data_IF_915208861004
#
_entry.id   IF_915208861004
#
_cell.length_a   1.000
_cell.length_b   1.000
_cell.length_c   1.000
_cell.angle_alpha   90.00
_cell.angle_beta   90.00
_cell.angle_gamma   90.00
#
_symmetry.space_group_name_H-M   'P 1'
#
loop_
_entity.id
_entity.type
_entity.pdbx_description
1 polymer ?
#
# COMPACT_ATOMS: atom_id res chain seq x y z
N UNK A 1 -12.55 13.49 13.85
CA UNK A 1 -12.18 12.62 13.29
C UNK A 1 -13.71 12.15 12.28
N UNK A 2 -14.39 11.66 12.71
CA UNK A 2 -15.61 10.65 12.14
C UNK A 2 -15.84 11.47 10.95
N UNK A 3 -16.11 12.76 10.52
CA UNK A 3 -16.23 13.15 9.63
C UNK A 3 -15.10 13.43 7.92
N UNK A 4 -14.06 13.76 8.65
CA UNK A 4 -12.65 12.91 7.94
C UNK A 4 -12.52 11.97 7.18
N UNK A 5 -12.78 10.97 8.08
CA UNK A 5 -12.76 9.43 7.73
C UNK A 5 -14.12 8.73 6.85
N UNK A 6 -14.88 9.13 7.31
CA UNK A 6 -15.86 9.31 6.52
C UNK A 6 -16.09 9.37 5.26
N UNK A 7 -15.29 10.57 5.05
CA UNK A 7 -15.84 11.45 3.43
C UNK A 7 -14.18 11.38 2.71
N UNK A 8 -12.81 10.22 3.14
CA UNK A 8 -12.21 9.38 2.69
C UNK A 8 -12.48 8.03 2.34
N UNK A 9 -13.40 6.97 3.13
CA UNK A 9 -13.83 5.73 2.54
C UNK A 9 -15.09 6.31 1.66
N UNK A 10 -15.99 7.82 2.13
CA UNK A 10 -16.87 7.74 0.90
C UNK A 10 -16.62 7.64 -1.02
N UNK A 11 -15.27 8.38 -0.87
CA UNK A 11 -14.97 8.87 -2.08
C UNK A 11 -14.53 7.65 -3.15
N UNK A 12 -14.48 6.36 -2.55
CA UNK A 12 -14.69 5.62 -3.47
C UNK A 12 -16.27 5.16 -4.17
N UNK A 13 -17.45 5.77 -3.76
CA UNK A 13 -18.58 5.46 -4.48
C UNK A 13 -18.14 6.44 -5.43
N UNK A 14 -17.62 7.47 -5.56
CA UNK A 14 -17.39 8.59 -6.70
C UNK A 14 -16.48 8.48 -7.29
N UNK A 15 -15.07 7.42 -7.08
CA UNK A 15 -14.66 6.96 -7.67
C UNK A 15 -14.82 6.10 -8.29
N UNK A 16 -15.63 4.70 -7.85
CA UNK A 16 -16.68 3.66 -8.78
C UNK A 16 -16.94 4.27 -9.72
N UNK A 17 -18.23 5.58 -9.99
CA UNK A 17 -18.58 5.70 -11.11
C UNK A 17 -18.12 6.20 -12.07
N UNK A 18 -16.83 6.93 -11.37
CA UNK A 18 -15.38 7.32 -12.96
C UNK A 18 -14.82 6.20 -13.66
N UNK A 19 -14.53 5.34 -12.57
CA UNK A 19 -13.74 4.24 -13.21
C UNK A 19 -14.71 3.50 -14.67
N UNK A 20 -15.87 3.36 -13.80
CA UNK A 20 -17.32 2.78 -14.94
C UNK A 20 -18.15 3.21 -16.22
N UNK A 21 -18.58 4.64 -15.16
CA UNK A 21 -19.24 5.29 -16.11
C UNK A 21 -18.75 6.72 -16.66
N UNK A 22 -17.82 6.63 -16.85
CA UNK A 22 -16.84 7.93 -17.20
C UNK A 22 -15.66 7.05 -17.89
N UNK A 23 -15.44 5.69 -17.95
CA UNK A 23 -14.72 5.29 -18.86
C UNK A 23 -13.32 5.36 -18.75
N UNK A 24 -12.98 5.17 -17.37
CA UNK A 24 -11.62 5.19 -16.77
C UNK A 24 -10.91 4.31 -16.54
N UNK A 25 -11.52 3.49 -16.44
CA UNK A 25 -10.73 1.31 -16.61
C UNK A 25 -9.99 1.09 -17.78
N UNK A 26 -10.03 1.81 -18.48
CA UNK A 26 -8.82 1.58 -19.69
C UNK A 26 -7.13 1.91 -19.31
N UNK A 27 -7.32 2.98 -18.33
CA UNK A 27 -6.18 3.32 -17.75
C UNK A 27 -5.63 2.36 -16.23
N UNK A 28 -6.74 1.43 -16.17
CA UNK A 28 -6.26 1.12 -14.82
C UNK A 28 -5.78 -0.51 -15.58
N UNK A 29 -5.78 -0.85 -16.87
CA UNK A 29 -5.63 -2.30 -17.23
C UNK A 29 -4.11 -2.46 -17.01
N UNK A 30 -3.38 -1.74 -17.56
CA UNK A 30 -1.93 -2.37 -17.52
C UNK A 30 -1.43 -2.52 -16.07
N UNK A 31 -1.55 -1.27 -14.79
CA UNK A 31 -1.03 -0.97 -13.56
C UNK A 31 -1.70 -2.28 -12.64
N UNK A 32 -3.16 -2.50 -13.39
CA UNK A 32 -4.18 -3.14 -12.13
C UNK A 32 -3.75 -5.20 -12.37
N UNK A 33 -3.23 -5.06 -13.76
CA UNK A 33 -2.72 -6.58 -14.19
C UNK A 33 -1.03 -6.68 -13.44
N UNK A 34 -0.08 -5.49 -13.19
CA UNK A 34 0.87 -5.52 -12.66
C UNK A 34 0.80 -6.11 -11.11
N UNK A 35 -0.48 -5.56 -10.55
CA UNK A 35 -0.37 -5.50 -9.35
C UNK A 35 -1.07 -7.16 -9.06
N UNK A 36 -2.19 -7.40 -9.45
CA UNK A 36 -2.56 -8.56 -9.58
C UNK A 36 -1.60 -9.75 -9.91
N UNK A 37 -0.95 -9.34 -10.64
CA UNK A 37 0.35 -10.33 -10.80
C UNK A 37 1.45 -10.75 -9.73
N UNK A 38 1.56 -9.67 -9.11
CA UNK A 38 2.63 -9.25 -7.76
C UNK A 38 2.60 -10.16 -7.01
N UNK A 39 0.96 -10.35 -6.68
CA UNK A 39 1.10 -11.32 -5.36
C UNK A 39 1.16 -12.70 -5.52
N UNK A 40 1.04 -13.71 -6.79
CA UNK A 40 1.21 -14.77 -7.06
C UNK A 40 2.79 -15.03 -7.11
N UNK A 41 3.56 -13.84 -7.56
CA UNK A 41 4.70 -13.99 -8.10
C UNK A 41 5.37 -14.25 -7.22
N UNK A 42 5.16 -13.37 -6.35
CA UNK A 42 6.06 -12.93 -5.17
C UNK A 42 5.49 -13.80 -3.85
N UNK A 43 4.65 -14.37 -3.48
CA UNK A 43 3.60 -15.05 -2.87
C UNK A 43 4.42 -16.33 -3.11
N UNK A 44 4.40 -16.70 -4.55
CA UNK A 44 4.47 -18.25 -4.92
C UNK A 44 6.21 -18.38 -5.04
N UNK A 45 6.87 -17.54 -5.52
CA UNK A 45 8.43 -17.49 -4.87
C UNK A 45 9.05 -17.31 -3.93
N UNK A 46 8.15 -16.60 -3.34
CA UNK A 46 9.08 -16.62 -1.74
C UNK A 46 8.76 -17.48 -0.42
N UNK A 47 6.92 -17.89 -1.00
CA UNK A 47 6.41 -19.19 -0.05
C UNK A 47 7.09 -20.37 -0.36
N UNK A 48 7.38 -20.80 -1.84
CA UNK A 48 8.05 -21.93 -2.77
C UNK A 48 9.17 -21.93 -2.18
N UNK A 49 10.15 -20.83 -2.26
CA UNK A 49 11.66 -20.78 -2.09
C UNK A 49 11.69 -20.84 -0.59
N UNK A 50 10.93 -20.35 0.06
CA UNK A 50 11.27 -20.57 1.61
C UNK A 50 11.37 -21.97 2.28
N UNK A 51 9.81 -22.41 1.87
CA UNK A 51 9.68 -23.60 1.89
C UNK A 51 10.60 -25.30 2.03
N UNK A 52 10.86 -25.05 0.43
CA UNK A 52 11.75 -26.22 -0.23
C UNK A 52 12.92 -25.81 0.07
N UNK A 53 13.54 -24.54 0.03
CA UNK A 53 14.78 -24.05 0.78
C UNK A 53 14.83 -24.50 1.99
N UNK A 54 13.92 -24.61 3.37
CA UNK A 54 13.72 -25.11 4.34
C UNK A 54 14.05 -26.29 4.31
N UNK A 55 13.19 -26.98 4.03
CA UNK A 55 12.90 -28.84 3.60
C UNK A 55 14.46 -29.09 2.87
N UNK A 56 15.19 -28.46 1.88
CA UNK A 56 16.64 -29.02 1.49
C UNK A 56 17.57 -28.79 2.82
N UNK A 57 17.45 -27.91 3.75
CA UNK A 57 18.23 -27.19 5.09
C UNK A 57 18.03 -28.33 5.76
N UNK A 58 16.61 -29.25 6.20
CA UNK A 58 16.36 -29.66 7.35
C UNK A 58 17.32 -31.06 6.99
N UNK A 59 17.03 -31.61 5.64
CA UNK A 59 17.82 -32.50 5.12
C UNK A 59 19.38 -32.68 4.99
N UNK A 60 20.21 -31.69 4.89
CA UNK A 60 21.32 -31.11 5.43
C UNK A 60 21.99 -31.75 6.49
N UNK A 61 21.07 -31.22 7.48
CA UNK A 61 21.07 -30.89 9.46
C UNK A 61 21.04 -32.39 9.61
N UNK A 62 20.30 -32.98 9.44
CA UNK A 62 18.91 -34.37 9.19
C UNK A 62 20.58 -34.94 9.27
N UNK A 63 21.21 -35.81 8.06
CA UNK A 63 21.83 -35.94 7.41
C UNK A 63 23.33 -36.34 8.72
N UNK A 64 22.99 -35.30 9.83
CA UNK A 64 24.63 -35.64 10.52
C UNK A 64 23.83 -35.45 12.21
N UNK A 65 23.06 -35.05 12.38
CA UNK A 65 22.40 -35.34 14.09
C UNK A 65 20.67 -35.30 14.11
N UNK A 66 20.00 -36.32 13.10
CA UNK A 66 18.49 -36.03 13.10
C UNK A 66 18.48 -37.50 13.09
N UNK A 67 17.35 -38.50 13.23
CA UNK A 67 17.06 -39.13 12.23
C UNK A 67 16.26 -38.19 11.28
N UNK A 68 16.41 -39.26 9.98
CA UNK A 68 15.42 -38.65 8.46
C UNK A 68 14.10 -38.19 8.73
N UNK A 69 13.26 -39.22 9.65
CA UNK A 69 11.83 -38.69 9.75
C UNK A 69 11.85 -37.46 10.52
N UNK A 70 12.35 -37.38 11.48
CA UNK A 70 12.32 -36.34 12.98
C UNK A 70 12.60 -35.15 11.47
N UNK A 71 13.84 -34.77 11.36
CA UNK A 71 14.61 -33.89 10.17
C UNK A 71 13.23 -33.83 9.18
N UNK A 72 12.80 -34.52 8.49
CA UNK A 72 11.48 -34.11 7.66
C UNK A 72 9.95 -33.65 8.84
N UNK A 73 9.72 -33.95 9.01
CA UNK A 73 8.65 -33.32 10.57
C UNK A 73 9.26 -31.93 10.55
N UNK A 74 10.24 -31.61 11.67
CA UNK A 74 11.19 -30.77 11.35
C UNK A 74 11.08 -29.33 10.53
N UNK A 75 11.57 -30.05 9.55
CA UNK A 75 11.53 -29.10 8.47
C UNK A 75 10.67 -28.60 7.23
N UNK A 76 9.16 -29.41 7.38
CA UNK A 76 8.43 -29.44 7.44
C UNK A 76 7.02 -28.32 7.88
N UNK A 77 7.47 -28.61 9.52
CA UNK A 77 7.15 -27.35 10.54
C UNK A 77 7.76 -26.17 10.21
N UNK A 78 9.00 -25.98 10.25
CA UNK A 78 9.47 -24.97 10.13
C UNK A 78 9.48 -24.22 8.76
N UNK A 79 9.36 -24.90 7.72
CA UNK A 79 9.11 -24.33 6.35
C UNK A 79 8.20 -23.64 6.30
N UNK A 80 6.78 -24.60 6.69
CA UNK A 80 5.39 -23.80 6.50
C UNK A 80 5.03 -22.77 7.80
N UNK A 81 5.93 -22.36 8.61
CA UNK A 81 6.04 -21.30 9.39
C UNK A 81 6.75 -20.37 8.91
N UNK A 82 7.82 -20.64 8.54
CA UNK A 82 8.69 -19.24 7.71
C UNK A 82 7.83 -18.61 6.13
N UNK A 83 7.12 -19.97 5.93
CA UNK A 83 6.04 -20.03 4.46
C UNK A 83 5.50 -18.66 5.03
N UNK A 84 4.58 -18.98 6.23
CA UNK A 84 3.37 -18.02 6.23
C UNK A 84 4.00 -16.80 7.03
N UNK A 85 5.10 -16.79 7.20
CA UNK A 85 6.64 -14.96 7.77
C UNK A 85 6.57 -14.43 6.49
N UNK A 86 6.72 -15.22 5.29
CA UNK A 86 7.15 -14.73 4.04
C UNK A 86 5.67 -14.53 3.68
N UNK A 87 4.50 -15.08 3.42
CA UNK A 87 3.16 -14.24 3.48
C UNK A 87 2.99 -13.37 3.74
N UNK A 88 3.57 -13.12 4.84
CA UNK A 88 2.88 -11.64 5.63
C UNK A 88 4.05 -10.78 4.90
N UNK A 89 5.05 -10.95 4.98
CA UNK A 89 6.06 -10.27 4.75
C UNK A 89 5.97 -9.35 3.57
N UNK A 90 5.59 -10.57 2.37
CA UNK A 90 5.03 -10.08 1.16
C UNK A 90 3.42 -9.31 1.38
N UNK A 91 2.68 -9.39 2.07
CA UNK A 91 1.59 -8.94 2.19
C UNK A 91 1.95 -7.18 2.84
N UNK A 92 2.93 -7.47 3.81
CA UNK A 92 3.54 -5.74 4.14
C UNK A 92 4.33 -5.11 3.33
N UNK A 93 4.78 -5.74 2.28
CA UNK A 93 5.71 -4.94 0.99
C UNK A 93 4.50 -4.82 -0.08
N UNK A 94 3.73 -5.89 0.01
CA UNK A 94 2.70 -5.35 -1.43
C UNK A 94 2.62 -3.54 -1.65
N UNK A 95 2.07 -3.26 -0.85
CA UNK A 95 2.17 -1.83 -0.82
C UNK A 95 3.30 -0.87 -1.54
N UNK A 96 4.03 -1.01 -0.70
CA UNK A 96 5.17 -0.09 -1.30
C UNK A 96 5.69 -0.87 -2.74
N UNK A 97 5.59 -1.81 -3.08
CA UNK A 97 5.96 -2.53 -5.01
C UNK A 97 5.45 -1.82 -5.83
N UNK A 98 3.77 -2.24 -5.25
CA UNK A 98 2.76 -1.75 -6.18
C UNK A 98 2.68 -0.38 -6.40
N UNK A 99 3.08 0.68 -5.41
CA UNK A 99 3.42 1.97 -5.73
C UNK A 99 4.24 2.68 -6.29
N UNK A 100 5.44 1.80 -6.60
CA UNK A 100 6.54 1.83 -7.08
C UNK A 100 6.42 1.33 -8.87
N UNK A 101 5.29 0.30 -8.66
CA UNK A 101 4.99 0.02 -9.99
C UNK A 101 4.16 0.95 -10.43
N UNK A 102 2.98 2.03 -10.11
CA UNK A 102 2.28 2.24 -10.56
C UNK A 102 3.05 3.89 -10.54
N UNK A 103 4.10 4.27 -9.90
CA UNK A 103 4.62 5.34 -10.43
C UNK A 103 4.45 5.90 -11.12
N UNK A 104 4.77 5.34 -12.70
CA UNK A 104 4.83 5.81 -14.38
C UNK A 104 3.07 5.67 -14.23
N UNK A 105 2.30 5.66 -13.54
CA UNK A 105 0.73 5.74 -14.10
C UNK A 105 0.00 6.19 -13.17
N UNK A 106 0.47 6.81 -12.11
CA UNK A 106 -0.57 7.16 -11.10
C UNK A 106 -0.72 8.71 -11.54
N UNK A 107 0.18 9.62 -12.16
CA UNK A 107 0.50 10.66 -12.80
C UNK A 107 -0.76 11.38 -13.74
N UNK A 108 -0.56 9.97 -14.70
CA UNK A 108 -1.84 9.80 -15.74
C UNK A 108 -3.45 9.54 -14.92
N UNK A 109 -3.22 8.64 -13.71
CA UNK A 109 -5.14 8.70 -13.46
C UNK A 109 -5.42 9.20 -12.08
N UNK A 110 -4.43 9.70 -11.97
CA UNK A 110 -4.48 11.01 -10.63
C UNK A 110 -4.97 12.20 -11.47
N UNK A 111 -4.65 12.47 -12.26
CA UNK A 111 -5.38 13.64 -13.21
C UNK A 111 -6.35 13.53 -14.11
N UNK A 112 -6.54 12.43 -14.60
CA UNK A 112 -7.67 12.38 -15.66
C UNK A 112 -8.76 11.97 -14.36
N UNK A 113 -8.47 11.44 -13.56
CA UNK A 113 -9.38 11.90 -12.46
C UNK A 113 -9.99 13.16 -11.50
N UNK A 114 -9.06 13.88 -11.60
CA UNK A 114 -9.42 15.80 -11.44
C UNK A 114 -10.19 16.37 -12.04
N UNK A 115 -9.48 15.72 -13.82
CA UNK A 115 -10.14 16.33 -14.88
C UNK A 115 -11.48 16.20 -14.96
N UNK A 116 -12.09 15.22 -15.14
CA UNK A 116 -13.19 14.15 -14.88
C UNK A 116 -14.29 14.65 -13.99
N UNK A 117 -13.64 15.10 -12.50
CA UNK A 117 -14.36 15.24 -11.18
C UNK A 117 -14.24 17.00 -10.98
N UNK A 118 -13.13 17.38 -11.28
CA UNK A 118 -13.65 19.20 -11.07
C UNK A 118 -13.00 19.66 -11.99
N UNK A 119 -13.03 19.18 -13.64
CA UNK A 119 -12.80 20.31 -14.43
C UNK A 119 -11.19 20.96 -15.02
N UNK A 120 -10.72 20.53 -13.50
CA UNK A 120 -9.21 21.12 -13.83
C UNK A 120 -8.05 20.27 -14.82
N UNK A 121 -7.51 21.08 -15.60
CA UNK A 121 -6.64 20.26 -16.65
C UNK A 121 -5.06 20.60 -15.88
N UNK A 122 -4.41 19.40 -16.05
CA UNK A 122 -3.24 19.40 -15.15
C UNK A 122 -1.98 19.19 -16.21
N UNK A 123 -0.86 19.61 -16.04
CA UNK A 123 0.27 19.82 -16.75
C UNK A 123 0.31 18.33 -17.78
N UNK A 124 0.26 18.06 -18.88
CA UNK A 124 0.99 17.58 -19.48
C UNK A 124 2.17 16.42 -19.40
N UNK A 125 1.38 14.99 -19.79
CA UNK A 125 2.75 14.41 -19.74
C UNK A 125 4.48 14.78 -20.43
N UNK A 126 4.82 14.59 -19.30
CA UNK A 126 6.72 14.90 -19.83
C UNK A 126 7.60 13.76 -19.19
N UNK A 127 8.37 13.27 -20.00
CA UNK A 127 9.53 12.43 -19.54
C UNK A 127 10.47 12.53 -18.68
N UNK A 128 10.77 13.52 -18.07
CA UNK A 128 11.60 14.11 -17.37
C UNK A 128 10.32 14.59 -15.72
N UNK A 129 9.50 14.62 -15.83
CA UNK A 129 8.53 14.46 -14.92
C UNK A 129 7.89 13.11 -14.47
N UNK A 130 7.75 12.12 -15.34
CA UNK A 130 7.82 10.52 -15.26
C UNK A 130 9.21 10.23 -14.45
N UNK A 131 10.24 10.04 -15.36
CA UNK A 131 11.48 10.43 -13.96
C UNK A 131 11.34 10.60 -12.35
N UNK A 132 11.20 11.83 -12.38
CA UNK A 132 11.15 12.31 -10.75
C UNK A 132 9.89 11.67 -10.09
N UNK A 133 8.81 11.31 -10.63
CA UNK A 133 7.61 11.04 -9.91
C UNK A 133 7.85 8.95 -10.00
N UNK A 134 8.89 8.81 -10.52
CA UNK A 134 9.40 7.33 -10.25
C UNK A 134 10.46 7.34 -9.01
N UNK A 135 11.49 8.65 -9.25
CA UNK A 135 12.18 8.70 -7.86
C UNK A 135 11.31 8.97 -6.50
N UNK A 136 10.70 10.18 -6.86
CA UNK A 136 10.27 10.47 -5.54
C UNK A 136 9.34 9.68 -4.90
N UNK A 137 8.22 8.96 -5.84
CA UNK A 137 7.30 7.45 -5.21
C UNK A 137 7.95 6.26 -4.78
N UNK A 138 9.61 6.19 -5.69
CA UNK A 138 10.26 5.41 -5.04
C UNK A 138 10.46 5.28 -3.33
N UNK A 139 11.01 7.02 -3.19
CA UNK A 139 11.67 7.25 -1.80
C UNK A 139 10.14 7.37 -0.86
N UNK A 140 8.64 8.25 -1.24
CA UNK A 140 8.04 8.30 -0.30
C UNK A 140 7.83 6.72 0.29
N UNK A 141 7.74 5.86 -0.76
CA UNK A 141 7.20 4.38 -0.11
C UNK A 141 8.04 3.40 0.63
N UNK A 142 9.88 3.67 0.21
CA UNK A 142 10.93 3.32 1.33
C UNK A 142 10.42 4.08 2.28
N UNK A 143 10.56 5.50 2.27
CA UNK A 143 10.46 5.82 3.76
C UNK A 143 9.30 5.61 4.43
N UNK A 144 7.72 5.31 4.19
CA UNK A 144 6.81 4.95 4.28
C UNK A 144 6.91 3.47 4.98
N UNK A 145 7.41 2.31 4.06
CA UNK A 145 7.84 1.23 4.22
C UNK A 145 8.62 1.08 5.50
N UNK A 146 9.99 1.96 5.67
CA UNK A 146 10.79 2.01 6.82
C UNK A 146 9.91 2.13 8.25
N UNK A 147 9.53 3.37 8.09
CA UNK A 147 8.13 3.84 9.12
C UNK A 147 7.25 2.56 9.40
N UNK A 148 6.53 1.81 8.55
CA UNK A 148 5.62 1.29 8.66
C UNK A 148 5.88 -0.93 9.09
N UNK A 149 7.21 -0.90 8.86
CA UNK A 149 8.10 -1.59 9.47
C UNK A 149 8.88 -1.78 11.02
N UNK A 150 9.19 -0.60 11.36
CA UNK A 150 9.49 -0.36 12.56
C UNK A 150 8.26 -0.08 13.39
N UNK A 151 6.99 0.22 13.42
CA UNK A 151 6.03 0.39 13.72
C UNK A 151 5.20 -1.11 13.74
N UNK A 152 5.60 -2.11 12.85
CA UNK A 152 5.15 -3.49 13.12
C UNK A 152 5.82 -4.18 14.24
N UNK A 153 7.08 -3.93 14.32
CA UNK A 153 8.37 -4.32 15.54
C UNK A 153 7.35 -4.02 16.58
N UNK A 154 7.45 -2.91 17.08
CA UNK A 154 6.80 -2.21 18.16
C UNK A 154 5.74 -2.63 18.45
N UNK A 155 4.60 -2.96 17.32
CA UNK A 155 3.45 -3.69 18.05
C UNK A 155 3.64 -5.17 18.04
N UNK A 156 4.63 -5.68 17.47
CA UNK A 156 4.60 -7.15 17.90
C UNK A 156 5.47 -7.13 19.16
N UNK A 157 6.03 -6.32 19.35
CA UNK A 157 6.88 -6.16 21.25
C UNK A 157 5.53 -6.39 22.26
N UNK A 158 4.45 -5.61 22.10
CA UNK A 158 2.92 -5.44 22.45
C UNK A 158 2.36 -6.92 22.53
N UNK A 159 2.60 -8.09 21.65
CA UNK A 159 1.91 -8.97 21.87
C UNK A 159 2.30 -9.67 23.14
N UNK A 160 3.59 -9.68 23.69
CA UNK A 160 3.64 -10.10 24.69
C UNK A 160 2.88 -10.17 25.81
N UNK A 161 2.06 -8.94 26.18
CA UNK A 161 1.26 -8.72 27.38
C UNK A 161 -0.03 -9.95 26.78
N UNK A 162 -0.59 -10.85 27.85
CA UNK A 162 -1.61 -11.44 27.68
C UNK A 162 -2.47 -10.78 27.49
N UNK A 163 -3.61 -11.44 26.94
CA UNK A 163 -5.06 -10.75 25.93
C UNK A 163 -5.12 -9.68 25.22
N UNK A 164 -5.04 -8.02 26.42
CA UNK A 164 -4.87 -6.93 25.96
C UNK A 164 -3.45 -7.07 25.27
N UNK A 165 -2.33 -7.00 25.01
CA UNK A 165 -1.53 -7.05 23.94
C UNK A 165 -1.56 -7.49 22.80
N UNK A 166 -2.72 -8.56 22.52
CA UNK A 166 -3.05 -9.11 21.30
C UNK A 166 -4.23 -8.09 20.52
N UNK A 167 -4.74 -7.41 21.45
CA UNK A 167 -6.08 -6.69 20.80
C UNK A 167 -5.38 -5.08 20.65
N UNK A 168 -4.33 -5.11 21.32
CA UNK A 168 -4.08 -3.50 20.89
C UNK A 168 -2.87 -3.60 19.54
N UNK A 169 -2.27 -5.10 19.28
CA UNK A 169 -1.63 -5.19 18.38
C UNK A 169 -2.19 -5.69 17.09
N UNK A 170 -3.84 -6.01 17.19
CA UNK A 170 -4.16 -6.14 15.54
C UNK A 170 -4.99 -5.24 15.35
N UNK A 171 -5.75 -4.11 16.00
CA UNK A 171 -5.98 -2.43 16.63
C UNK A 171 -5.28 -1.54 15.97
N UNK A 172 -3.47 -1.87 16.73
CA UNK A 172 -2.93 -1.08 16.23
C UNK A 172 -2.36 -1.28 14.55
N UNK A 173 -2.28 -2.34 14.22
CA UNK A 173 -1.87 -2.90 12.68
C UNK A 173 -2.63 -1.89 12.23
N UNK A 174 -4.03 -2.40 11.55
CA UNK A 174 -5.05 -2.00 11.43
C UNK A 174 -5.32 -0.55 10.97
N UNK A 175 -4.92 0.37 11.86
CA UNK A 175 -5.29 1.50 12.37
C UNK A 175 -3.56 2.02 11.10
N UNK A 176 -2.24 1.79 11.60
CA UNK A 176 -1.20 1.88 11.20
C UNK A 176 -1.26 1.72 10.01
N UNK A 177 -1.59 0.55 8.94
CA UNK A 177 -2.18 -0.02 7.80
C UNK A 177 -3.10 0.91 6.69
N UNK A 178 -4.21 1.09 7.50
CA UNK A 178 -5.04 2.20 7.08
C UNK A 178 -4.34 3.46 6.80
N UNK A 179 -3.80 4.35 7.73
CA UNK A 179 -2.54 5.61 7.87
C UNK A 179 -2.13 5.50 6.65
N UNK A 180 -1.07 4.62 6.32
CA UNK A 180 -0.15 4.78 5.30
C UNK A 180 -0.77 4.47 4.32
N UNK A 181 -1.67 3.41 3.87
CA UNK A 181 -2.44 3.64 2.64
C UNK A 181 -2.71 4.86 2.30
N UNK A 182 -3.62 5.69 2.95
CA UNK A 182 -4.40 6.41 2.68
C UNK A 182 -2.94 7.40 2.38
N UNK A 183 -2.20 7.70 2.94
CA UNK A 183 -1.41 8.69 2.79
C UNK A 183 0.03 8.55 1.57
N UNK A 184 0.29 7.30 1.57
CA UNK A 184 1.03 6.94 -0.15
C UNK A 184 -0.58 7.69 -0.99
N UNK A 185 -1.80 7.11 -1.07
CA UNK A 185 -2.12 7.64 -2.39
C UNK A 185 -2.32 8.98 -2.22
N UNK A 186 -2.56 9.75 -1.42
CA UNK A 186 -2.62 11.29 -1.45
C UNK A 186 -1.37 11.96 -1.65
N UNK A 187 0.00 11.08 -2.00
CA UNK A 187 1.29 11.96 -2.06
C UNK A 187 1.46 12.28 -3.51
N UNK A 188 0.88 11.71 -4.42
CA UNK A 188 0.86 12.13 -5.80
C UNK A 188 -0.25 13.28 -6.29
N UNK A 189 -1.19 13.75 -5.32
CA UNK A 189 -2.16 14.67 -5.57
C UNK A 189 -1.38 15.74 -4.67
N UNK A 190 -0.56 15.64 -3.69
CA UNK A 190 0.14 16.51 -3.19
C UNK A 190 1.63 17.34 -3.99
N UNK A 191 2.50 16.18 -4.43
CA UNK A 191 3.32 16.14 -5.35
C UNK A 191 2.74 16.91 -6.21
N UNK A 192 2.03 16.83 -7.24
CA UNK A 192 1.26 17.84 -8.33
C UNK A 192 1.61 19.06 -8.14
N UNK A 193 0.96 19.28 -6.66
CA UNK A 193 0.73 20.75 -6.20
C UNK A 193 1.79 21.18 -6.07
N UNK A 194 3.17 20.78 -6.16
CA UNK A 194 4.60 21.14 -6.12
C UNK A 194 5.01 21.07 -4.59
N UNK A 195 4.41 20.41 -3.60
CA UNK A 195 4.49 20.30 -2.44
C UNK A 195 5.37 18.93 -2.31
N UNK A 196 7.08 19.10 -1.47
CA UNK A 196 8.42 18.24 -0.88
C UNK A 196 7.61 17.76 -0.28
N UNK A 197 8.33 16.18 -0.30
CA UNK A 197 8.37 14.96 0.27
C UNK A 197 7.57 15.03 1.94
N UNK A 198 8.61 15.47 2.65
CA UNK A 198 8.57 15.86 4.14
C UNK A 198 7.36 17.17 4.14
N UNK A 199 6.87 17.58 3.87
CA UNK A 199 5.65 18.45 3.69
C UNK A 199 4.54 17.56 3.55
N UNK A 200 4.76 16.67 2.68
CA UNK A 200 3.78 16.08 1.70
C UNK A 200 3.31 15.01 3.09
N UNK A 201 4.28 14.56 4.19
CA UNK A 201 3.97 13.84 5.31
C UNK A 201 3.24 14.35 6.13
N UNK A 202 3.92 15.54 5.93
CA UNK A 202 3.36 16.30 7.55
C UNK A 202 1.94 16.63 7.07
N UNK A 203 1.40 17.07 6.00
CA UNK A 203 0.38 17.18 5.65
C UNK A 203 -0.63 16.08 5.73
N UNK A 204 -0.21 14.57 5.29
CA UNK A 204 -1.05 13.23 5.31
C UNK A 204 -1.16 13.52 6.90
N UNK A 205 0.09 13.45 7.73
CA UNK A 205 -0.42 13.44 9.29
C UNK A 205 -0.94 14.37 9.92
N UNK A 206 -1.14 15.72 9.26
CA UNK A 206 -2.44 16.88 10.22
C UNK A 206 -3.83 16.26 9.28
N UNK A 207 -4.14 15.92 8.36
CA UNK A 207 -4.97 14.89 7.74
C UNK A 207 -5.47 13.48 7.91
N UNK A 208 -4.69 12.94 9.11
CA UNK A 208 -4.46 11.40 9.27
C UNK A 208 -5.85 10.84 9.31
N UNK A 209 -7.20 11.16 9.53
CA UNK A 209 -8.52 10.81 9.50
C UNK A 209 -8.95 10.44 8.24
N UNK A 210 -8.69 11.47 7.30
CA UNK A 210 -9.30 11.24 6.17
C UNK A 210 -8.01 10.61 5.11
N UNK A 211 -6.70 10.29 5.17
CA UNK A 211 -5.76 9.43 5.03
C UNK A 211 -6.34 7.72 5.75
N UNK A 212 -6.44 7.72 6.71
CA UNK A 212 -7.47 7.09 7.40
C UNK A 212 -8.35 6.18 6.57
N UNK A 213 -9.79 6.91 6.44
CA UNK A 213 -10.67 6.64 5.84
C UNK A 213 -10.30 6.11 3.89
N UNK A 214 -9.49 6.81 3.38
CA UNK A 214 -8.85 6.54 2.15
C UNK A 214 -8.31 4.74 2.26
N UNK A 215 -7.42 4.68 3.06
CA UNK A 215 -6.90 3.45 2.75
C UNK A 215 -7.50 2.14 3.47
N UNK A 216 -8.54 2.78 4.86
CA UNK A 216 -8.93 1.66 5.26
C UNK A 216 -10.73 0.99 3.93
N UNK A 217 -10.44 2.19 2.76
CA UNK A 217 -11.23 1.74 1.43
C UNK A 217 -10.66 0.93 1.08
N UNK A 218 -9.35 1.29 0.48
CA UNK A 218 -8.26 0.03 0.17
C UNK A 218 -8.27 -0.89 0.57
N UNK A 219 -7.94 -1.17 1.97
CA UNK A 219 -8.04 -2.40 2.79
C UNK A 219 -9.30 -3.37 2.47
N UNK A 220 -10.37 -2.66 2.85
CA UNK A 220 -11.75 -3.27 2.03
C UNK A 220 -11.80 -4.16 0.82
N UNK A 221 -11.65 -3.12 -0.25
CA UNK A 221 -11.19 -3.80 -1.35
C UNK A 221 -10.20 -5.03 -1.74
N UNK A 222 -9.14 -4.71 -0.64
CA UNK A 222 -8.20 -5.70 -0.71
C UNK A 222 -8.63 -6.87 -0.33
N UNK A 223 -9.73 -7.42 0.57
CA UNK A 223 -10.00 -8.52 0.94
C UNK A 223 -10.56 -9.41 -0.07
N UNK A 224 -11.20 -8.85 -1.25
CA UNK A 224 -11.49 -9.41 -2.18
C UNK A 224 -10.62 -10.14 -3.07
N UNK A 225 -9.94 -11.39 -3.18
CA UNK A 225 -8.86 -11.79 -3.73
C UNK A 225 -8.95 -11.17 -5.46
N UNK A 226 -8.11 -11.11 -6.27
CA UNK A 226 -8.09 -10.68 -7.61
C UNK A 226 -8.81 -9.46 -8.13
N UNK A 227 -10.10 -9.52 -8.16
CA UNK A 227 -10.58 -8.35 -8.07
C UNK A 227 -9.74 -7.14 -7.20
N UNK A 228 -9.70 -7.40 -6.10
CA UNK A 228 -9.38 -6.17 -5.26
C UNK A 228 -7.98 -5.84 -5.58
N UNK A 229 -7.23 -6.95 -5.37
CA UNK A 229 -5.74 -6.92 -5.61
C UNK A 229 -5.38 -5.98 -7.51
N UNK A 230 -6.49 -6.39 -8.60
CA UNK A 230 -6.35 -5.71 -9.17
C UNK A 230 -7.11 -3.96 -9.51
N UNK A 231 -7.76 -3.61 -8.77
CA UNK A 231 -8.39 -2.20 -8.56
C UNK A 231 -8.09 -1.69 -7.33
N UNK A 232 -7.90 -2.13 -6.19
CA UNK A 232 -7.56 -1.47 -5.07
C UNK A 232 -6.68 -0.36 -5.29
N UNK A 233 -5.21 -0.81 -5.92
CA UNK A 233 -4.88 0.63 -5.60
C UNK A 233 -5.40 2.00 -6.59
N UNK A 234 -5.36 1.33 -7.50
CA UNK A 234 -6.79 2.82 -8.87
C UNK A 234 -7.82 3.44 -7.64
N UNK A 235 -8.44 2.79 -7.21
CA UNK A 235 -9.61 3.21 -6.63
C UNK A 235 -9.03 3.72 -5.21
N UNK A 236 -7.85 3.63 -5.07
CA UNK A 236 -7.67 4.25 -3.48
C UNK A 236 -6.68 5.64 -4.49
N UNK A 237 -5.81 5.64 -5.16
CA UNK A 237 -5.19 6.57 -6.16
C UNK A 237 -6.68 7.46 -6.50
N UNK A 238 -7.91 7.42 -7.44
CA UNK A 238 -8.73 8.23 -7.50
C UNK A 238 -9.25 8.49 -6.74
N UNK A 239 -10.02 7.99 -5.61
CA UNK A 239 -10.39 8.18 -4.22
C UNK A 239 -9.72 9.57 -3.63
N UNK A 240 -8.29 9.24 -3.56
CA UNK A 240 -7.36 10.82 -2.71
C UNK A 240 -7.42 11.54 -3.81
N UNK A 241 -7.38 11.54 -5.32
CA UNK A 241 -7.41 12.18 -6.18
C UNK A 241 -8.62 13.27 -6.02
N UNK A 242 -10.17 12.99 -6.32
CA UNK A 242 -11.19 13.57 -6.18
C UNK A 242 -11.19 13.94 -4.84
N UNK A 243 -11.26 13.57 -3.30
CA UNK A 243 -11.25 13.79 -2.26
C UNK A 243 -10.35 14.93 -1.58
N UNK A 244 -9.55 14.78 -2.61
CA UNK A 244 -7.75 15.68 -1.81
C UNK A 244 -8.06 17.21 -1.60
N UNK A 245 -8.60 17.74 -3.30
CA UNK A 245 -8.91 19.21 -3.87
C UNK A 245 -9.80 19.78 -2.51
N UNK A 246 -10.93 19.25 -2.08
CA UNK A 246 -11.87 20.08 -1.14
C UNK A 246 -11.83 19.65 0.32
N UNK A 247 -10.70 19.01 0.95
CA UNK A 247 -10.73 18.75 2.35
C UNK A 247 -9.01 18.88 2.23
N UNK A 248 -8.42 19.19 1.78
CA UNK A 248 -6.58 19.55 1.84
C UNK A 248 -6.42 21.21 1.51
N UNK A 249 -7.01 21.92 0.90
CA UNK A 249 -7.30 23.53 1.06
C UNK A 249 -6.38 24.09 2.29
N UNK A 250 -6.27 23.41 3.55
CA UNK A 250 -5.66 23.88 3.85
C UNK A 250 -3.98 24.17 4.78
N UNK A 251 -3.46 23.49 2.92
CA UNK A 251 -2.00 23.44 2.73
C UNK A 251 -1.63 25.16 3.27
N UNK A 252 -0.65 25.54 4.23
CA UNK A 252 -0.13 26.91 4.28
C UNK A 252 -0.15 27.43 3.00
N UNK A 253 -0.45 28.91 2.52
CA UNK A 253 -0.12 29.72 1.76
C UNK A 253 1.84 29.62 2.17
N UNK A 254 2.64 29.31 0.96
CA UNK A 254 3.84 29.74 0.75
C UNK A 254 4.16 30.55 2.18
N UNK A 255 5.38 30.10 2.70
CA UNK A 255 6.06 30.91 3.76
C UNK A 255 7.02 31.42 2.18
N UNK A 256 6.59 32.91 1.99
CA UNK A 256 7.49 33.54 0.60
C UNK A 256 8.85 33.99 1.47
N UNK A 257 9.81 33.26 0.60
CA UNK A 257 11.55 34.08 -0.05
C UNK A 257 11.65 33.11 -0.23
#
# INVERSE_FOLDING_TARGET
MIKPFMRGLGAYRYAHRLVWKEGMWKHLIIPGLLSMLYFPLVVGGLFGGTFFGIQELSVLIGEKWLPSEVAEWVGGILGFIVGLLGIYLSYLLYRSVVMIIYAPFIGLISETAEEKYHGSKGPGFSIGGLIYDIYRGSMVSILTLAISLFLTVVCWLLWLLPVAGTVIYFIGMIITQAYFAGAAFMDPVLERRRIGIRASLGHSYRHKWHAMGNGAGFMIMMLVPIIGWFLAPSYGIIAAAISGPNTMYDAPKRLGK
#
